data_IF_737118912740
#
_entry.id   IF_737118912740
#
_cell.length_a   1.000
_cell.length_b   1.000
_cell.length_c   1.000
_cell.angle_alpha   90.00
_cell.angle_beta   90.00
_cell.angle_gamma   90.00
#
_symmetry.space_group_name_H-M   'P 1'
#
loop_
_entity.id
_entity.type
_entity.pdbx_description
1 polymer ?
#
# COMPACT_ATOMS: atom_id res chain seq x y z
N UNK A 1 15.67 5.47 -14.22
CA UNK A 1 14.29 5.62 -15.36
C UNK A 1 14.82 4.92 -16.78
N UNK A 2 13.85 4.67 -17.34
CA UNK A 2 13.57 4.86 -18.67
C UNK A 2 13.60 6.30 -19.38
N UNK A 3 14.88 6.67 -20.15
CA UNK A 3 14.49 8.29 -20.06
C UNK A 3 13.58 9.01 -21.21
N UNK A 4 13.62 9.83 -20.76
CA UNK A 4 11.81 10.33 -21.77
C UNK A 4 12.32 11.66 -22.24
N UNK A 5 12.22 12.47 -23.12
CA UNK A 5 12.18 13.28 -23.47
C UNK A 5 11.94 14.65 -23.32
N UNK A 6 12.50 15.55 -22.94
CA UNK A 6 11.84 17.12 -22.33
C UNK A 6 10.77 17.25 -23.47
N UNK A 7 10.82 17.35 -24.27
CA UNK A 7 9.71 17.85 -25.32
C UNK A 7 8.35 17.55 -24.95
N UNK A 8 8.21 16.79 -24.52
CA UNK A 8 6.76 15.84 -23.87
C UNK A 8 6.11 17.19 -22.62
N UNK A 9 7.15 17.54 -22.11
CA UNK A 9 6.81 18.73 -20.91
C UNK A 9 5.68 19.68 -21.44
N UNK A 10 6.32 20.42 -22.98
CA UNK A 10 5.87 21.21 -23.36
C UNK A 10 4.44 21.89 -23.88
N UNK A 11 3.30 20.58 -23.33
CA UNK A 11 2.05 20.11 -23.35
C UNK A 11 1.88 20.31 -22.16
N UNK A 12 2.76 20.56 -21.27
CA UNK A 12 1.97 19.80 -19.59
C UNK A 12 2.20 21.57 -18.77
N UNK A 13 2.62 22.48 -19.00
CA UNK A 13 2.65 23.74 -18.09
C UNK A 13 4.15 24.41 -18.70
N UNK A 14 4.06 25.64 -17.85
CA UNK A 14 5.77 26.12 -18.00
C UNK A 14 6.77 25.02 -17.69
N UNK A 15 7.79 24.77 -18.67
CA UNK A 15 8.86 24.12 -18.70
C UNK A 15 10.21 25.28 -18.43
N UNK A 16 11.28 24.82 -17.94
CA UNK A 16 12.65 25.18 -17.66
C UNK A 16 13.51 24.01 -18.34
N UNK A 17 14.10 24.16 -19.60
CA UNK A 17 14.54 22.38 -19.86
C UNK A 17 16.01 23.14 -20.36
N UNK A 18 17.18 22.44 -19.60
CA UNK A 18 18.47 22.26 -19.78
C UNK A 18 19.08 21.18 -20.26
N UNK A 19 18.82 20.18 -20.29
CA UNK A 19 18.75 18.25 -20.94
C UNK A 19 17.62 18.50 -22.37
N UNK A 20 18.31 17.41 -23.24
CA UNK A 20 17.60 16.92 -24.35
C UNK A 20 16.13 16.08 -23.40
N UNK A 21 16.77 15.22 -22.35
CA UNK A 21 16.34 13.80 -21.89
C UNK A 21 16.20 13.99 -20.18
N UNK A 22 15.51 13.37 -19.56
CA UNK A 22 15.34 13.41 -17.99
C UNK A 22 15.16 11.93 -17.84
N UNK A 23 15.98 11.43 -16.58
CA UNK A 23 16.13 10.20 -16.39
C UNK A 23 15.61 9.92 -14.91
N UNK A 24 15.25 10.68 -14.31
CA UNK A 24 14.16 10.55 -12.81
C UNK A 24 13.41 11.70 -13.00
N UNK A 25 12.23 11.42 -11.93
CA UNK A 25 11.08 12.67 -11.85
C UNK A 25 11.07 12.48 -10.34
N UNK A 26 11.03 13.70 -9.76
CA UNK A 26 10.71 14.13 -8.21
C UNK A 26 10.01 15.49 -8.16
N UNK A 27 9.66 15.33 -6.80
CA UNK A 27 7.93 16.40 -6.59
C UNK A 27 9.07 17.15 -5.27
N UNK A 28 10.15 16.80 -5.01
CA UNK A 28 10.56 16.69 -3.42
C UNK A 28 12.44 16.87 -3.83
N UNK A 29 12.48 18.87 -4.00
CA UNK A 29 13.85 19.71 -4.55
C UNK A 29 15.01 19.00 -4.00
N UNK A 30 14.59 18.33 -2.74
CA UNK A 30 15.67 17.75 -1.75
C UNK A 30 16.45 16.46 -2.32
N UNK A 31 15.72 15.57 -3.19
CA UNK A 31 15.92 14.57 -3.61
C UNK A 31 16.23 14.66 -4.95
N UNK A 32 16.43 15.73 -5.38
CA UNK A 32 17.00 15.68 -7.16
C UNK A 32 18.18 15.18 -7.00
N UNK A 33 18.28 14.31 -7.76
CA UNK A 33 19.94 13.82 -9.21
C UNK A 33 20.36 14.41 -10.19
N UNK A 34 21.30 14.84 -10.88
CA UNK A 34 21.67 15.07 -11.76
C UNK A 34 20.78 13.97 -12.65
N UNK A 35 20.56 15.05 -13.65
CA UNK A 35 19.54 14.26 -14.80
C UNK A 35 17.71 14.10 -14.59
N UNK A 36 17.50 14.54 -13.26
CA UNK A 36 15.99 14.40 -12.91
C UNK A 36 15.51 15.37 -13.77
N UNK A 37 14.19 15.32 -13.92
CA UNK A 37 13.18 16.15 -14.00
C UNK A 37 12.46 16.89 -12.91
N UNK A 38 12.51 17.92 -12.05
CA UNK A 38 11.35 18.70 -11.03
C UNK A 38 10.19 18.79 -11.65
N UNK A 39 9.13 18.10 -10.84
CA UNK A 39 7.39 18.73 -10.86
C UNK A 39 7.41 19.13 -9.75
N UNK A 40 6.92 20.86 -9.95
CA UNK A 40 6.32 21.49 -9.01
C UNK A 40 4.86 21.43 -8.41
N UNK A 41 4.93 20.90 -7.53
CA UNK A 41 3.03 20.34 -6.83
C UNK A 41 3.10 20.93 -5.76
N UNK A 42 1.73 21.84 -5.58
CA UNK A 42 1.29 22.09 -3.95
C UNK A 42 2.32 23.23 -4.03
N UNK A 43 2.16 24.74 -4.69
CA UNK A 43 3.50 25.23 -4.11
C UNK A 43 4.78 25.19 -4.27
N UNK A 44 5.54 24.14 -5.06
CA UNK A 44 6.70 23.58 -5.27
C UNK A 44 7.25 24.42 -6.19
N UNK A 45 7.23 25.34 -6.96
CA UNK A 45 7.27 26.67 -7.50
C UNK A 45 8.64 27.64 -6.76
N UNK A 46 8.75 28.15 -5.22
CA UNK A 46 9.32 28.14 -4.90
C UNK A 46 10.82 27.28 -4.53
N UNK A 47 10.66 26.21 -4.96
CA UNK A 47 12.12 25.03 -5.03
C UNK A 47 12.94 25.13 -6.36
N UNK A 48 11.82 25.90 -7.60
CA UNK A 48 12.81 25.84 -9.07
C UNK A 48 14.09 25.83 -8.65
N UNK A 49 14.62 26.62 -8.21
CA UNK A 49 16.23 27.01 -7.97
C UNK A 49 17.19 25.90 -7.25
N UNK A 50 16.09 25.68 -6.39
CA UNK A 50 16.92 24.47 -5.65
C UNK A 50 17.08 23.08 -6.55
N UNK A 51 16.15 22.90 -7.30
CA UNK A 51 16.00 21.63 -7.94
C UNK A 51 17.35 21.90 -9.08
N UNK A 52 17.67 22.93 -9.50
CA UNK A 52 18.32 23.50 -10.34
C UNK A 52 19.94 23.59 -9.73
N UNK A 53 19.66 23.78 -8.72
CA UNK A 53 21.35 23.64 -8.52
C UNK A 53 21.78 22.15 -7.75
N UNK A 54 21.06 21.71 -7.68
CA UNK A 54 20.79 19.89 -7.41
C UNK A 54 21.04 19.47 -8.35
N UNK A 55 21.12 19.75 -10.01
CA UNK A 55 21.27 19.47 -11.56
C UNK A 55 20.26 19.12 -12.16
N UNK A 56 19.16 19.26 -12.07
CA UNK A 56 17.80 19.18 -12.65
C UNK A 56 18.36 18.99 -14.05
N UNK A 57 17.47 18.06 -14.96
CA UNK A 57 17.70 17.89 -16.61
C UNK A 57 16.63 19.29 -16.86
N UNK A 58 15.46 19.33 -16.29
CA UNK A 58 13.91 20.21 -16.56
C UNK A 58 13.47 20.29 -15.33
N UNK A 59 12.73 21.58 -15.49
CA UNK A 59 11.63 21.95 -14.38
C UNK A 59 10.75 22.30 -14.97
N UNK A 60 9.25 21.52 -14.08
CA UNK A 60 8.37 21.72 -14.76
C UNK A 60 7.17 22.50 -14.00
N UNK A 61 6.59 23.55 -13.79
CA UNK A 61 5.17 23.99 -13.21
C UNK A 61 4.14 23.86 -14.38
N UNK A 62 3.73 22.74 -13.80
CA UNK A 62 2.28 22.16 -14.68
C UNK A 62 1.03 22.59 -14.33
N UNK A 63 0.39 23.18 -15.48
CA UNK A 63 -1.50 23.77 -15.13
C UNK A 63 -1.80 22.58 -14.38
N UNK A 64 -1.51 21.30 -14.92
CA UNK A 64 -2.70 20.66 -13.53
C UNK A 64 -1.70 19.38 -13.01
N UNK A 65 -1.27 19.47 -11.98
CA UNK A 65 0.00 18.38 -11.32
C UNK A 65 -0.17 17.29 -11.36
N UNK A 66 -1.55 16.70 -11.13
CA UNK A 66 -1.76 14.70 -11.20
C UNK A 66 -1.63 14.62 -12.63
N UNK A 67 -2.62 14.99 -13.78
CA UNK A 67 -2.39 15.13 -14.91
C UNK A 67 -0.77 14.94 -15.88
N UNK A 68 0.07 16.02 -15.23
CA UNK A 68 1.56 16.30 -15.88
C UNK A 68 2.05 14.67 -15.25
N UNK A 69 2.06 14.32 -13.95
CA UNK A 69 2.68 13.28 -13.42
C UNK A 69 1.90 11.94 -14.16
N UNK A 70 0.55 11.97 -14.13
CA UNK A 70 -0.14 11.03 -15.12
C UNK A 70 0.60 10.77 -16.28
N UNK A 71 0.57 11.69 -17.23
CA UNK A 71 1.12 11.66 -18.66
C UNK A 71 2.92 11.24 -18.90
N UNK A 72 3.59 12.20 -17.75
CA UNK A 72 4.74 11.42 -17.72
C UNK A 72 4.58 9.75 -17.13
N UNK A 73 4.12 9.61 -16.45
CA UNK A 73 4.32 8.03 -15.47
C UNK A 73 3.66 6.91 -16.48
N UNK A 74 2.57 7.40 -17.17
CA UNK A 74 2.43 6.87 -18.64
C UNK A 74 3.11 6.53 -19.85
N UNK A 75 3.51 7.50 -19.77
CA UNK A 75 4.78 7.33 -21.19
C UNK A 75 6.13 6.37 -20.72
N UNK A 76 6.92 6.63 -19.28
CA UNK A 76 7.16 5.30 -19.20
C UNK A 76 7.07 4.05 -19.18
N UNK A 77 5.72 3.66 -18.39
CA UNK A 77 4.96 2.90 -18.50
C UNK A 77 4.78 2.07 -20.18
N UNK A 78 4.46 2.83 -20.89
CA UNK A 78 4.65 2.49 -22.49
C UNK A 78 5.59 2.34 -22.99
N UNK A 79 6.64 2.43 -22.44
CA UNK A 79 8.35 1.67 -23.15
C UNK A 79 8.77 0.82 -22.09
N UNK A 80 8.00 0.73 -21.37
CA UNK A 80 8.28 -0.58 -20.04
C UNK A 80 7.78 -1.92 -20.60
N UNK A 81 8.88 -3.18 -20.47
CA UNK A 81 7.78 -4.71 -20.79
C UNK A 81 7.49 -5.19 -18.76
N UNK A 82 8.20 -4.39 -18.30
CA UNK A 82 7.90 -4.65 -16.92
C UNK A 82 6.25 -5.68 -16.54
N UNK A 83 6.24 -6.74 -15.98
CA UNK A 83 5.01 -7.05 -15.31
C UNK A 83 4.66 -6.22 -14.39
N UNK A 84 3.33 -5.77 -14.45
CA UNK A 84 3.00 -4.69 -13.37
C UNK A 84 1.83 -5.51 -12.37
N UNK A 85 2.32 -5.56 -11.15
CA UNK A 85 1.19 -5.82 -10.25
C UNK A 85 0.52 -4.92 -9.59
N UNK A 86 -0.75 -4.92 -9.45
CA UNK A 86 -1.60 -3.59 -8.70
C UNK A 86 -2.42 -4.18 -7.86
N UNK A 87 -1.82 -3.45 -6.34
CA UNK A 87 -2.51 -4.38 -5.06
C UNK A 87 -3.59 -3.36 -4.61
N UNK A 88 -4.69 -3.64 -4.18
CA UNK A 88 -5.72 -3.10 -3.21
C UNK A 88 -6.38 -3.83 -2.42
N UNK A 89 -7.09 -3.13 -1.50
CA UNK A 89 -7.78 -3.99 -0.41
C UNK A 89 -8.32 -2.88 0.76
N UNK A 90 -9.07 -3.21 1.04
CA UNK A 90 -9.08 -2.35 2.99
C UNK A 90 -7.97 -2.22 3.53
N UNK A 91 -7.30 -3.30 3.80
CA UNK A 91 -6.16 -3.49 5.22
C UNK A 91 -5.05 -4.49 3.94
N UNK A 92 -3.70 -4.33 4.45
CA UNK A 92 -2.89 -5.45 4.32
C UNK A 92 -1.96 -5.38 2.85
N UNK A 93 -2.36 -3.91 1.90
CA UNK A 93 -1.99 -3.64 0.74
C UNK A 93 -0.10 -2.89 1.07
N UNK A 94 -0.27 -2.24 1.71
CA UNK A 94 1.37 -2.06 1.72
C UNK A 94 2.32 -3.12 2.50
N UNK A 95 1.88 -3.77 3.49
CA UNK A 95 2.53 -5.01 4.16
C UNK A 95 2.34 -6.32 2.43
N UNK A 96 1.60 -6.55 2.05
CA UNK A 96 1.52 -7.52 0.58
C UNK A 96 2.42 -7.21 -0.31
N UNK A 97 2.33 -5.85 -0.74
CA UNK A 97 3.33 -4.94 -1.34
C UNK A 97 4.79 -5.42 -1.19
N UNK A 98 5.04 -5.23 0.17
CA UNK A 98 6.56 -5.30 1.08
C UNK A 98 6.94 -6.41 0.90
N UNK A 99 5.98 -8.02 1.52
CA UNK A 99 6.20 -9.19 1.10
C UNK A 99 6.62 -9.90 -0.08
N UNK A 100 6.07 -9.14 -1.14
CA UNK A 100 5.68 -9.61 -2.33
C UNK A 100 7.15 -8.66 -3.23
N UNK A 101 7.67 -7.77 -3.00
CA UNK A 101 8.94 -7.13 -3.21
C UNK A 101 10.21 -7.71 -2.32
N UNK A 102 9.78 -8.03 -1.40
CA UNK A 102 11.07 -9.36 -0.74
C UNK A 102 11.14 -10.42 -1.39
N UNK A 103 9.66 -10.94 -1.84
CA UNK A 103 10.00 -12.29 -2.66
C UNK A 103 10.67 -12.14 -4.00
N UNK A 104 10.31 -10.91 -4.57
CA UNK A 104 10.66 -11.18 -6.03
C UNK A 104 12.29 -10.43 -6.11
N UNK A 105 12.40 -9.43 -5.28
CA UNK A 105 14.05 -8.74 -5.55
C UNK A 105 15.33 -9.79 -5.62
N UNK A 106 15.32 -11.05 -4.86
CA UNK A 106 16.22 -11.94 -5.24
C UNK A 106 16.32 -12.93 -6.65
N UNK A 107 15.04 -12.89 -7.22
CA UNK A 107 14.98 -12.99 -8.76
C UNK A 107 14.59 -12.46 -9.75
N UNK A 108 14.59 -11.51 -10.00
CA UNK A 108 14.00 -10.72 -10.75
C UNK A 108 14.55 -8.76 -10.42
N UNK A 109 14.99 -8.30 -11.59
CA UNK A 109 14.57 -7.12 -11.14
C UNK A 109 12.96 -6.19 -11.45
N UNK A 110 13.13 -6.15 -10.02
CA UNK A 110 12.09 -5.07 -9.25
C UNK A 110 12.02 -3.98 -8.60
N UNK A 111 10.68 -3.61 -8.98
CA UNK A 111 10.81 -1.77 -8.68
C UNK A 111 8.91 -1.74 -8.14
N UNK A 112 9.14 -1.41 -6.69
CA UNK A 112 8.22 -1.31 -6.06
C UNK A 112 7.59 -0.32 -5.36
N UNK A 113 6.55 0.37 -5.49
CA UNK A 113 5.90 1.54 -4.59
C UNK A 113 6.55 1.59 -3.27
N UNK A 114 7.73 2.84 -3.32
CA UNK A 114 7.90 3.45 -1.63
C UNK A 114 6.67 3.97 -0.75
N UNK A 115 7.05 3.05 0.56
CA UNK A 115 6.13 3.89 1.50
C UNK A 115 4.55 3.38 1.60
N UNK A 116 3.76 4.15 1.15
CA UNK A 116 2.51 4.01 0.77
C UNK A 116 2.36 4.98 -0.16
N UNK A 117 3.27 5.01 -1.36
CA UNK A 117 3.15 5.75 -2.60
C UNK A 117 1.91 4.99 -3.49
N UNK A 118 0.57 5.19 -3.29
CA UNK A 118 -0.43 4.42 -3.50
C UNK A 118 -1.46 5.53 -4.30
N UNK A 119 -1.20 6.97 -4.46
CA UNK A 119 -2.40 7.44 -4.90
C UNK A 119 -2.23 8.12 -6.32
N UNK A 120 -2.15 9.60 -7.09
CA UNK A 120 -2.85 9.85 -8.07
C UNK A 120 -0.93 10.68 -8.45
N UNK A 121 -0.06 10.96 -7.34
CA UNK A 121 1.29 11.57 -7.44
C UNK A 121 2.15 9.89 -7.35
N UNK A 122 1.53 8.78 -6.07
CA UNK A 122 2.72 8.16 -5.87
C UNK A 122 3.21 6.87 -6.64
N UNK A 123 1.81 6.43 -7.91
CA UNK A 123 1.91 5.84 -8.72
C UNK A 123 2.70 6.09 -10.04
N UNK A 124 2.23 7.66 -10.63
CA UNK A 124 2.85 7.66 -11.78
C UNK A 124 4.97 8.12 -11.04
N UNK A 125 5.10 8.37 -9.92
CA UNK A 125 6.53 8.29 -9.39
C UNK A 125 6.98 7.32 -9.38
N UNK A 126 6.39 6.15 -8.65
CA UNK A 126 6.45 4.54 -8.67
C UNK A 126 7.26 4.27 -10.58
N UNK A 127 6.03 4.52 -11.63
CA UNK A 127 6.43 4.22 -12.78
C UNK A 127 7.37 4.79 -13.57
N UNK A 128 7.95 6.10 -12.91
CA UNK A 128 9.23 6.67 -13.42
C UNK A 128 10.54 5.91 -12.29
N UNK A 129 10.30 5.43 -11.84
CA UNK A 129 11.50 4.58 -11.50
C UNK A 129 11.90 3.30 -12.41
N UNK A 130 11.19 3.00 -13.02
CA UNK A 130 10.71 1.89 -14.30
C UNK A 130 12.76 1.69 -15.17
N UNK A 131 13.11 0.78 -14.85
CA UNK A 131 14.81 0.72 -15.90
C UNK A 131 14.28 -0.19 -17.39
N UNK A 132 15.28 0.13 -18.07
CA UNK A 132 15.03 -0.97 -19.57
C UNK A 132 14.82 -2.30 -18.96
N UNK A 133 15.78 -2.83 -17.88
CA UNK A 133 15.52 -4.08 -17.15
C UNK A 133 15.18 -4.38 -16.26
N UNK A 134 14.41 -3.58 -15.91
CA UNK A 134 12.72 -3.75 -15.23
C UNK A 134 11.86 -5.16 -15.39
N UNK A 135 12.20 -6.19 -14.22
CA UNK A 135 11.22 -7.26 -15.46
C UNK A 135 9.57 -6.99 -14.48
N UNK A 136 9.37 -6.52 -12.59
CA UNK A 136 8.26 -6.58 -11.87
C UNK A 136 7.88 -5.23 -11.73
N UNK A 137 7.40 -4.33 -11.85
CA UNK A 137 6.91 -3.40 -11.18
C UNK A 137 5.45 -3.64 -9.71
N UNK A 138 5.67 -3.13 -8.66
CA UNK A 138 4.89 -3.56 -7.78
C UNK A 138 3.89 -2.46 -7.24
N UNK A 139 2.62 -2.22 -7.53
CA UNK A 139 2.38 -0.94 -7.56
C UNK A 139 1.07 -1.04 -5.86
N UNK A 140 1.22 -0.05 -5.47
CA UNK A 140 -0.19 -0.12 -4.08
C UNK A 140 -1.13 0.94 -5.19
N UNK A 141 -2.55 0.58 -4.98
CA UNK A 141 -3.41 1.38 -5.61
C UNK A 141 -4.71 1.85 -4.27
N UNK A 142 -4.22 2.83 -4.03
CA UNK A 142 -5.90 3.43 -2.93
C UNK A 142 -6.59 4.05 -3.33
N UNK A 143 -7.75 3.96 -2.76
CA UNK A 143 -8.93 5.28 -3.25
C UNK A 143 -9.73 5.34 -1.90
N UNK A 144 -10.64 6.62 -2.32
CA UNK A 144 -11.32 7.14 -1.14
C UNK A 144 -12.97 7.60 -2.03
N UNK A 145 -12.74 6.72 -3.37
CA UNK A 145 -14.36 7.39 -3.68
C UNK A 145 -14.01 6.39 -5.22
N UNK A 146 -15.33 6.00 -5.75
CA UNK A 146 -15.03 5.55 -6.97
C UNK A 146 -15.00 6.24 -8.25
N UNK A 147 -14.05 5.25 -9.17
CA UNK A 147 -13.28 5.72 -10.71
C UNK A 147 -11.98 6.24 -10.39
N UNK A 148 -11.19 6.53 -9.17
CA UNK A 148 -10.13 6.61 -8.37
C UNK A 148 -9.04 5.22 -8.59
N UNK A 149 -9.30 4.21 -8.59
CA UNK A 149 -8.39 2.71 -8.89
C UNK A 149 -8.58 2.77 -10.08
N UNK A 150 -10.40 2.54 -10.89
CA UNK A 150 -9.66 2.90 -12.83
C UNK A 150 -9.04 3.64 -13.40
N UNK A 151 -8.94 5.21 -12.57
CA UNK A 151 -7.88 5.94 -12.99
C UNK A 151 -6.64 6.27 -13.27
N UNK A 152 -6.55 4.91 -11.94
CA UNK A 152 -4.73 4.85 -11.40
C UNK A 152 -4.62 3.43 -12.20
N UNK A 153 -5.11 2.88 -12.64
CA UNK A 153 -4.94 1.57 -13.85
C UNK A 153 -5.52 2.05 -14.93
N UNK A 154 -5.39 2.88 -15.65
CA UNK A 154 -5.07 3.59 -16.76
C UNK A 154 -3.55 3.97 -16.93
N UNK A 155 -2.80 4.94 -16.18
CA UNK A 155 -1.67 4.84 -16.16
C UNK A 155 -0.84 3.56 -15.95
N UNK A 156 -1.25 2.87 -14.30
CA UNK A 156 -0.29 1.74 -14.21
C UNK A 156 -0.38 0.34 -15.34
N UNK A 157 -1.55 0.22 -16.08
CA UNK A 157 -1.78 -0.86 -17.05
C UNK A 157 -1.11 -2.18 -16.15
N UNK A 158 -2.06 -2.49 -15.02
CA UNK A 158 -1.63 -3.50 -14.46
C UNK A 158 -1.86 -4.85 -15.09
N UNK A 159 -1.31 -6.03 -15.13
CA UNK A 159 -1.25 -7.83 -15.98
C UNK A 159 -2.01 -8.57 -14.32
N UNK A 160 -1.38 -7.90 -13.11
CA UNK A 160 -2.14 -8.78 -11.99
C UNK A 160 -2.64 -8.28 -11.21
N UNK A 161 -4.19 -8.45 -10.75
CA UNK A 161 -4.53 -7.25 -9.72
C UNK A 161 -4.83 -8.13 -8.41
N UNK A 162 -4.25 -7.60 -7.26
CA UNK A 162 -4.64 -8.28 -6.39
C UNK A 162 -5.78 -7.61 -5.35
N UNK A 163 -6.84 -8.04 -5.04
CA UNK A 163 -7.93 -7.09 -3.79
C UNK A 163 -7.28 -8.08 -2.50
N UNK A 164 -6.56 -7.53 -1.79
CA UNK A 164 -6.19 -8.40 -0.10
C UNK A 164 -7.52 -8.88 0.62
N UNK A 165 -8.26 -7.79 0.97
CA UNK A 165 -9.42 -8.51 1.37
C UNK A 165 -10.53 -6.94 0.85
N UNK A 166 -11.71 -7.04 1.73
CA UNK A 166 -12.88 -5.80 1.22
C UNK A 166 -13.49 -6.11 2.89
N UNK A 167 -13.24 -4.38 3.34
CA UNK A 167 -13.52 -4.53 4.97
C UNK A 167 -14.36 -2.85 5.05
N UNK A 168 -14.98 -2.71 6.38
CA UNK A 168 -15.36 -1.34 6.87
C UNK A 168 -14.74 0.22 6.56
N UNK A 169 -14.24 0.72 4.88
CA UNK A 169 -13.25 1.88 5.53
C UNK A 169 -13.85 2.47 3.96
N UNK A 170 -13.69 4.12 4.31
CA UNK A 170 -13.93 4.98 3.51
C UNK A 170 -15.81 5.01 3.40
N UNK A 171 -16.44 4.21 4.52
CA UNK A 171 -18.16 4.69 3.92
C UNK A 171 -18.50 5.77 3.94
N UNK A 172 -18.02 6.81 4.48
CA UNK A 172 -18.53 8.10 4.46
C UNK A 172 -18.38 8.38 2.75
N UNK A 173 -18.04 8.00 1.75
CA UNK A 173 -17.66 7.98 0.47
C UNK A 173 -18.03 7.14 -0.36
N UNK A 174 -18.29 6.38 0.02
CA UNK A 174 -18.59 5.09 -0.60
C UNK A 174 -20.19 4.03 -0.41
N UNK A 175 -20.61 4.85 0.79
CA UNK A 175 -22.42 4.19 1.00
C UNK A 175 -22.18 3.22 1.99
N UNK A 176 -21.48 2.11 1.68
CA UNK A 176 -21.31 0.77 2.14
C UNK A 176 -20.47 -0.10 1.42
N UNK A 177 -20.03 -1.61 2.53
CA UNK A 177 -19.74 -2.07 1.84
C UNK A 177 -19.72 -3.03 0.54
N UNK A 178 -20.77 -2.76 -0.13
CA UNK A 178 -20.89 -3.03 -1.14
C UNK A 178 -19.96 -1.81 -2.12
N UNK A 179 -20.41 -0.44 -1.72
CA UNK A 179 -19.60 0.72 -2.60
C UNK A 179 -18.19 0.12 -2.10
N UNK A 180 -17.84 -0.02 -1.10
CA UNK A 180 -15.92 -0.95 -0.73
C UNK A 180 -15.89 -1.61 -1.80
N UNK A 181 -16.94 -2.81 -2.16
CA UNK A 181 -16.28 -3.98 -2.88
C UNK A 181 -16.03 -2.98 -4.52
N UNK A 182 -17.38 -2.43 -5.06
CA UNK A 182 -17.46 -2.24 -6.02
C UNK A 182 -16.12 -1.32 -6.54
N UNK A 183 -15.88 -0.14 -5.79
CA UNK A 183 -14.71 0.74 -5.62
C UNK A 183 -13.12 0.02 -6.18
N UNK A 184 -13.02 -1.04 -5.15
CA UNK A 184 -11.70 -2.09 -5.46
C UNK A 184 -12.23 -2.78 -6.71
N UNK A 185 -13.21 -3.04 -7.09
CA UNK A 185 -12.92 -3.93 -8.24
C UNK A 185 -13.24 -3.63 -9.54
N UNK A 186 -12.76 -2.20 -9.33
CA UNK A 186 -12.31 -1.18 -10.72
C UNK A 186 -10.65 -1.87 -11.15
N UNK A 187 -10.13 -2.05 -10.32
CA UNK A 187 -8.74 -3.22 -10.21
C UNK A 187 -8.82 -3.94 -11.35
N UNK A 188 -10.17 -5.13 -11.46
CA UNK A 188 -10.24 -6.27 -11.79
C UNK A 188 -10.71 -6.31 -13.08
N UNK A 189 -11.67 -5.19 -12.95
CA UNK A 189 -12.08 -4.59 -14.51
C UNK A 189 -11.40 -3.79 -15.54
N UNK A 190 -9.80 -3.49 -14.78
CA UNK A 190 -9.09 -3.07 -15.22
C UNK A 190 -8.34 -3.84 -16.14
N UNK A 191 -8.13 -5.02 -15.35
CA UNK A 191 -7.17 -5.98 -15.94
C UNK A 191 -7.29 -6.49 -17.46
N UNK A 192 -6.24 -6.82 -18.30
CA UNK A 192 -6.44 -7.13 -19.85
C UNK A 192 -7.02 -8.31 -19.77
N UNK A 193 -7.38 -8.71 -21.01
CA UNK A 193 -7.26 -10.45 -21.14
C UNK A 193 -6.40 -11.51 -20.90
N UNK A 194 -6.51 -11.90 -20.32
CA UNK A 194 -6.01 -13.53 -19.33
C UNK A 194 -4.71 -12.66 -18.73
N UNK A 195 -5.11 -11.65 -18.56
CA UNK A 195 -4.89 -11.12 -16.94
C UNK A 195 -5.16 -11.80 -15.86
N UNK A 196 -4.07 -11.63 -14.31
CA UNK A 196 -4.67 -12.61 -13.47
C UNK A 196 -5.33 -11.40 -12.62
N UNK A 197 -6.54 -12.20 -11.53
CA UNK A 197 -7.06 -11.62 -10.23
C UNK A 197 -7.05 -12.71 -9.34
N UNK A 198 -6.47 -11.93 -8.28
CA UNK A 198 -6.29 -12.73 -6.91
C UNK A 198 -6.60 -11.91 -6.11
N UNK A 199 -8.06 -12.77 -6.01
CA UNK A 199 -9.02 -12.09 -4.89
C UNK A 199 -9.47 -13.01 -3.90
N UNK A 200 -10.03 -12.45 -2.44
CA UNK A 200 -10.87 -13.00 -1.56
C UNK A 200 -11.69 -14.29 -2.11
N UNK A 201 -11.38 -15.28 -1.36
CA UNK A 201 -12.47 -16.56 -1.54
C UNK A 201 -14.13 -16.34 -1.98
N UNK A 202 -14.55 -15.73 -1.05
CA UNK A 202 -16.04 -14.72 -1.59
C UNK A 202 -15.98 -13.64 -2.36
N UNK A 203 -15.09 -13.27 -2.71
CA UNK A 203 -15.22 -11.85 -3.95
C UNK A 203 -15.83 -12.46 -5.09
N UNK A 204 -17.19 -12.15 -5.62
CA UNK A 204 -17.35 -12.18 -7.08
C UNK A 204 -16.01 -11.30 -8.29
N UNK A 205 -16.24 -12.47 -9.40
CA UNK A 205 -15.81 -11.94 -10.57
C UNK A 205 -16.72 -12.37 -11.23
N UNK A 206 -16.96 -11.66 -12.21
CA UNK A 206 -17.72 -11.87 -13.60
C UNK A 206 -17.08 -11.70 -14.62
N UNK A 207 -15.92 -11.59 -14.54
CA UNK A 207 -15.11 -11.95 -16.46
C UNK A 207 -14.47 -13.04 -15.94
N UNK A 208 -15.03 -13.80 -17.66
CA UNK A 208 -14.08 -14.94 -18.05
C UNK A 208 -12.90 -15.10 -18.79
N UNK A 209 -12.85 -14.01 -19.08
CA UNK A 209 -11.47 -13.69 -19.96
C UNK A 209 -9.85 -13.30 -19.09
N UNK A 210 -10.12 -13.90 -17.99
CA UNK A 210 -9.21 -13.60 -17.14
C UNK A 210 -8.68 -14.85 -15.86
N UNK A 211 -7.43 -14.79 -15.51
CA UNK A 211 -7.32 -16.23 -14.87
C UNK A 211 -7.96 -15.65 -13.02
N UNK A 212 -8.46 -16.59 -12.26
CA UNK A 212 -8.89 -15.96 -10.98
C UNK A 212 -8.00 -17.00 -10.36
N UNK A 213 -7.66 -15.92 -9.06
CA UNK A 213 -6.83 -17.34 -7.90
C UNK A 213 -7.69 -16.67 -6.61
N UNK A 214 -8.31 -17.72 -5.82
CA UNK A 214 -8.96 -17.41 -4.72
C UNK A 214 -8.06 -17.71 -3.62
N UNK A 215 -7.99 -16.82 -2.77
CA UNK A 215 -7.06 -16.76 -1.24
C UNK A 215 -8.18 -16.80 -0.48
N UNK A 216 -7.77 -17.75 0.44
CA UNK A 216 -8.11 -18.01 1.86
C UNK A 216 -7.53 -18.08 3.18
N UNK A 217 -8.21 -18.80 4.28
CA UNK A 217 -6.98 -18.71 5.44
C UNK A 217 -6.05 -19.10 4.96
N UNK A 218 -4.30 -18.56 5.62
CA UNK A 218 -3.41 -19.39 5.49
C UNK A 218 -3.49 -20.65 6.50
N UNK A 219 -2.92 -21.26 5.99
CA UNK A 219 -2.57 -22.87 6.43
C UNK A 219 -0.71 -22.30 7.16
N UNK A 220 -0.67 -21.50 7.57
CA UNK A 220 0.31 -21.00 8.52
C UNK A 220 1.06 -21.39 9.65
N UNK A 221 2.10 -22.22 9.58
CA UNK A 221 2.90 -22.35 11.30
C UNK A 221 3.74 -21.65 11.61
N UNK A 222 3.81 -20.80 12.68
CA UNK A 222 4.51 -20.00 13.52
C UNK A 222 5.52 -20.52 14.18
N UNK A 223 6.68 -20.72 14.65
CA UNK A 223 7.83 -21.35 15.26
C UNK A 223 8.57 -20.62 15.50
N UNK A 224 9.72 -20.23 16.50
CA UNK A 224 11.05 -19.63 16.13
C UNK A 224 10.79 -18.50 15.96
N UNK A 225 10.14 -17.61 15.93
CA UNK A 225 9.84 -16.33 15.63
C UNK A 225 9.55 -16.23 14.03
N UNK A 226 9.46 -17.40 13.37
CA UNK A 226 9.31 -17.05 12.34
C UNK A 226 7.73 -17.76 11.44
N UNK A 227 7.50 -17.68 10.56
CA UNK A 227 6.14 -18.23 10.04
C UNK A 227 6.48 -19.34 8.92
N UNK A 228 5.97 -20.22 8.83
CA UNK A 228 6.16 -21.03 7.56
C UNK A 228 4.55 -21.22 6.88
N UNK A 229 4.63 -20.86 5.38
CA UNK A 229 3.57 -20.91 4.24
C UNK A 229 3.85 -21.22 3.30
N UNK A 230 3.11 -22.17 2.31
CA UNK A 230 3.30 -22.39 1.13
C UNK A 230 4.69 -22.70 0.77
N UNK A 231 5.94 -23.18 1.71
CA UNK A 231 7.18 -23.62 1.52
C UNK A 231 7.89 -22.24 1.58
N UNK A 232 7.95 -21.36 2.37
CA UNK A 232 8.71 -20.27 2.99
C UNK A 232 8.53 -19.99 4.01
N UNK A 233 9.73 -19.90 4.09
CA UNK A 233 10.10 -19.29 5.57
C UNK A 233 10.24 -17.88 6.24
N UNK A 234 9.18 -17.00 6.57
CA UNK A 234 8.74 -15.62 6.69
C UNK A 234 9.55 -15.46 8.32
N UNK A 235 10.02 -14.02 8.23
CA UNK A 235 10.53 -13.40 9.89
C UNK A 235 9.65 -12.59 10.31
N UNK A 236 8.30 -12.87 9.90
CA UNK A 236 7.44 -12.67 11.04
C UNK A 236 5.82 -13.81 11.52
N UNK A 237 5.53 -13.45 12.60
CA UNK A 237 4.39 -14.32 13.52
C UNK A 237 3.03 -13.95 13.75
N UNK A 238 2.81 -13.08 13.28
CA UNK A 238 1.11 -12.05 13.50
C UNK A 238 0.50 -12.89 11.77
N UNK A 239 -0.31 -13.47 12.54
CA UNK A 239 -1.32 -14.04 11.55
C UNK A 239 -1.97 -12.79 10.60
N UNK A 240 -2.26 -11.70 10.61
CA UNK A 240 -2.55 -10.99 9.60
C UNK A 240 -1.24 -10.73 8.20
N UNK A 241 -0.37 -11.10 9.26
CA UNK A 241 0.83 -11.09 8.12
C UNK A 241 1.10 -12.27 7.19
N UNK A 242 0.55 -13.10 7.88
CA UNK A 242 0.66 -14.94 7.05
C UNK A 242 -0.54 -14.51 6.23
N UNK A 243 -1.62 -13.72 6.10
CA UNK A 243 -2.52 -13.72 5.54
C UNK A 243 -2.50 -12.63 4.03
N UNK A 244 -1.17 -11.49 4.51
CA UNK A 244 -1.21 -10.91 3.41
C UNK A 244 0.33 -11.90 2.70
N UNK A 245 0.52 -12.34 2.89
CA UNK A 245 1.56 -13.36 2.47
C UNK A 245 1.09 -14.20 1.26
N UNK A 246 -0.03 -14.98 1.64
CA UNK A 246 -0.92 -15.78 0.81
C UNK A 246 -0.97 -15.19 -0.17
N UNK A 247 -1.77 -13.41 -0.03
CA UNK A 247 -2.04 -12.68 -1.77
C UNK A 247 -0.30 -12.78 -2.24
N UNK A 248 0.73 -12.26 -1.50
CA UNK A 248 2.05 -12.25 -1.97
C UNK A 248 2.59 -13.05 -2.82
N UNK A 249 2.17 -14.92 -2.15
CA UNK A 249 2.81 -15.93 -3.05
C UNK A 249 1.71 -16.22 -4.22
N UNK A 250 0.68 -16.18 -3.96
CA UNK A 250 -0.30 -16.19 -4.98
C UNK A 250 0.13 -15.14 -6.34
N UNK A 251 0.53 -13.94 -6.13
CA UNK A 251 1.22 -12.91 -6.83
C UNK A 251 2.16 -13.30 -7.37
N UNK A 252 3.63 -14.14 -6.75
CA UNK A 252 4.51 -14.73 -7.29
C UNK A 252 4.46 -15.57 -8.13
N UNK A 253 3.49 -16.64 -8.01
CA UNK A 253 3.37 -17.59 -9.05
C UNK A 253 2.47 -17.38 -10.41
N UNK A 254 2.06 -16.20 -10.13
CA UNK A 254 0.78 -15.51 -11.09
C UNK A 254 2.45 -14.89 -11.95
N UNK A 255 3.20 -14.49 -11.53
CA UNK A 255 4.34 -13.73 -11.99
C UNK A 255 5.39 -14.73 -13.14
N UNK A 256 5.27 -16.26 -12.27
CA UNK A 256 6.18 -17.58 -12.86
C UNK A 256 7.49 -17.83 -12.28
N UNK A 257 6.84 -16.77 -10.68
CA UNK A 257 8.59 -16.87 -10.23
C UNK A 257 8.91 -17.66 -9.25
N UNK A 258 9.92 -18.27 -9.28
CA UNK A 258 10.22 -19.37 -8.46
C UNK A 258 10.07 -19.01 -6.76
N UNK A 259 9.85 -19.69 -5.81
CA UNK A 259 9.24 -19.21 -4.65
C UNK A 259 10.96 -19.71 -4.21
N UNK A 260 11.39 -18.32 -2.97
CA UNK A 260 12.64 -18.50 -2.00
C UNK A 260 12.59 -19.91 -1.09
N UNK A 261 13.00 -20.14 -0.23
CA UNK A 261 12.82 -21.20 1.06
C UNK A 261 13.00 -20.01 2.19
N UNK A 262 13.72 -18.49 2.10
CA UNK A 262 13.47 -18.16 3.38
C UNK A 262 13.40 -16.56 2.61
N UNK A 263 12.39 -15.75 3.40
CA UNK A 263 12.44 -14.36 3.09
C UNK A 263 12.28 -13.51 4.34
N UNK A 264 13.36 -12.70 4.44
CA UNK A 264 13.10 -11.15 5.45
C UNK A 264 12.50 -10.44 4.61
N UNK A 265 11.39 -9.75 5.41
CA UNK A 265 10.46 -8.56 4.67
C UNK A 265 10.94 -7.20 5.74
N UNK A 266 11.64 -6.02 4.93
CA UNK A 266 11.42 -4.94 5.84
C UNK A 266 10.17 -4.62 5.83
N UNK A 267 9.04 -4.52 6.59
CA UNK A 267 8.10 -3.88 6.66
C UNK A 267 8.29 -2.11 6.70
N UNK A 268 7.26 -1.65 5.58
CA UNK A 268 6.60 -0.24 5.77
C UNK A 268 6.49 0.53 7.21
N UNK A 269 7.29 1.61 7.41
CA UNK A 269 6.90 1.93 8.97
C UNK A 269 5.72 1.96 9.57
N UNK A 270 5.64 1.64 10.85
CA UNK A 270 4.28 2.04 11.75
C UNK A 270 3.07 0.99 10.88
N UNK A 271 3.78 -0.35 10.72
CA UNK A 271 2.95 -1.36 10.10
C UNK A 271 3.30 -2.65 11.16
N UNK A 272 2.86 -2.14 12.48
CA UNK A 272 3.23 -3.66 13.62
C UNK A 272 4.81 -3.60 14.02
N UNK A 273 5.57 -2.46 14.09
CA UNK A 273 7.07 -2.09 14.34
C UNK A 273 7.26 -2.75 15.75
N UNK A 274 8.06 -3.51 16.42
CA UNK A 274 8.30 -3.85 17.58
C UNK A 274 9.28 -3.18 18.15
N UNK A 275 9.12 -2.51 18.96
CA UNK A 275 10.27 -1.60 20.06
C UNK A 275 10.56 -1.80 21.37
N UNK A 276 11.15 -2.56 21.53
CA UNK A 276 11.91 -3.01 22.97
C UNK A 276 11.77 -1.57 23.70
N UNK A 277 11.02 -1.55 24.68
CA UNK A 277 11.36 -0.16 25.88
C UNK A 277 12.20 -0.06 27.16
N UNK A 278 12.90 0.35 27.75
CA UNK A 278 13.67 0.45 29.02
C UNK A 278 12.84 -0.65 30.03
N UNK A 279 13.34 -1.23 30.77
CA UNK A 279 12.65 -1.91 31.94
C UNK A 279 12.06 -3.26 31.47
N UNK A 280 12.18 -3.82 30.27
CA UNK A 280 11.98 -5.22 29.51
C UNK A 280 10.27 -4.80 28.85
N UNK A 281 9.47 -3.95 28.95
CA UNK A 281 8.66 -3.71 28.08
C UNK A 281 8.50 -3.54 26.50
N UNK A 282 7.72 -4.31 26.09
CA UNK A 282 7.88 -3.71 24.82
C UNK A 282 6.42 -2.67 23.70
N UNK A 283 6.98 -2.28 23.07
CA UNK A 283 5.63 -1.24 22.26
C UNK A 283 5.92 -1.77 20.76
N UNK A 284 4.58 -1.69 20.37
CA UNK A 284 4.31 -2.21 19.52
C UNK A 284 3.63 -1.13 18.40
N UNK A 285 4.16 -0.49 17.20
CA UNK A 285 3.45 0.52 16.64
C UNK A 285 3.03 0.02 15.20
N UNK A 286 1.41 0.30 15.46
CA UNK A 286 0.64 0.16 14.25
C UNK A 286 -0.06 1.52 13.95
N UNK A 287 0.47 2.51 14.15
CA UNK A 287 -0.27 4.12 14.40
C UNK A 287 -0.38 4.60 13.01
N UNK A 288 -0.08 4.02 11.46
CA UNK A 288 -0.23 4.35 10.57
C UNK A 288 -1.58 4.91 9.80
N UNK A 289 -2.46 3.79 10.20
CA UNK A 289 -3.56 4.30 9.74
C UNK A 289 -4.57 3.14 10.68
N UNK A 290 -5.96 3.47 11.27
CA UNK A 290 -6.99 2.90 11.55
C UNK A 290 -8.33 2.51 11.26
N UNK A 291 -8.50 1.47 11.23
CA UNK A 291 -9.73 0.97 10.83
C UNK A 291 -10.39 -0.51 11.43
N UNK A 292 -11.99 -0.70 11.65
CA UNK A 292 -12.30 -1.74 12.83
C UNK A 292 -11.64 -2.85 12.74
N UNK A 293 -11.11 -3.56 10.91
CA UNK A 293 -10.63 -4.59 10.89
C UNK A 293 -8.96 -4.69 11.45
N UNK A 294 -8.34 -3.76 11.20
CA UNK A 294 -6.81 -3.30 11.78
C UNK A 294 -7.07 -3.53 12.59
N UNK A 295 -7.78 -2.44 13.59
CA UNK A 295 -7.53 -2.39 14.63
C UNK A 295 -7.59 -3.84 15.59
N UNK A 296 -9.11 -4.48 15.64
CA UNK A 296 -9.21 -5.91 15.94
C UNK A 296 -7.27 -6.56 15.62
N UNK A 297 -7.22 -6.86 14.47
CA UNK A 297 -6.00 -7.80 14.28
C UNK A 297 -4.73 -6.72 15.18
N UNK A 298 -4.41 -5.68 15.38
CA UNK A 298 -3.76 -5.32 16.67
C UNK A 298 -3.85 -5.47 17.29
N UNK A 299 -4.98 -5.51 18.13
CA UNK A 299 -5.27 -6.02 19.72
C UNK A 299 -5.31 -7.13 19.79
N UNK A 300 -5.68 -8.31 18.36
CA UNK A 300 -5.50 -9.40 18.90
C UNK A 300 -3.80 -10.38 18.79
N UNK A 301 -3.32 -9.32 18.00
CA UNK A 301 -1.61 -9.60 17.92
C UNK A 301 -0.74 -8.69 19.15
N UNK A 302 -1.70 -8.11 20.08
CA UNK A 302 -0.89 -8.03 21.21
C UNK A 302 -1.18 -8.91 22.52
N UNK A 303 -2.07 -9.27 22.11
CA UNK A 303 -3.12 -10.21 23.21
C UNK A 303 -1.72 -11.51 22.97
N UNK A 304 -1.79 -11.82 22.03
CA UNK A 304 -0.90 -13.22 21.91
C UNK A 304 0.51 -12.85 22.05
N UNK A 305 1.44 -11.57 21.78
CA UNK A 305 2.29 -11.56 21.94
C UNK A 305 2.70 -10.80 23.26
N UNK A 306 1.81 -10.17 24.44
CA UNK A 306 2.32 -10.11 25.22
C UNK A 306 2.39 -11.25 26.46
N UNK A 307 1.32 -12.59 25.85
CA UNK A 307 1.79 -13.70 26.62
C UNK A 307 0.74 -13.05 28.39
N UNK A 308 1.83 -13.35 29.58
CA UNK A 308 1.32 -13.21 30.52
C UNK A 308 1.69 -11.59 31.30
N UNK A 309 1.83 -11.10 30.58
CA UNK A 309 2.32 -9.26 30.31
C UNK A 309 1.11 -8.49 30.66
N UNK A 310 1.04 -7.32 31.26
CA UNK A 310 -0.01 -6.31 31.22
C UNK A 310 -0.20 -5.76 29.77
N UNK A 311 -1.28 -5.77 29.34
CA UNK A 311 -1.37 -5.35 27.89
C UNK A 311 -2.34 -3.72 27.93
N UNK A 312 -1.42 -2.54 27.17
CA UNK A 312 -2.36 -1.83 27.48
C UNK A 312 -2.08 -1.35 25.62
N UNK A 313 -3.41 -0.45 25.90
CA UNK A 313 -3.94 -0.36 24.03
C UNK A 313 -3.70 1.34 24.41
N UNK A 314 -3.54 1.86 23.18
CA UNK A 314 -3.45 3.37 23.07
C UNK A 314 -4.04 3.80 21.49
N UNK A 315 -5.49 3.72 21.46
CA UNK A 315 -6.26 4.10 20.46
C UNK A 315 -6.36 5.35 19.83
N UNK A 316 -6.26 5.61 18.87
CA UNK A 316 -6.86 7.05 18.18
C UNK A 316 -7.93 6.71 17.56
N UNK A 317 -8.43 7.97 16.59
CA UNK A 317 -9.66 7.97 15.68
C UNK A 317 -9.46 6.64 14.66
N UNK A 318 -10.82 5.80 14.00
CA UNK A 318 -11.13 5.85 13.08
C UNK A 318 -11.55 6.74 11.98
N UNK A 319 -11.42 7.17 11.23
CA UNK A 319 -12.08 8.52 10.64
C UNK A 319 -12.56 7.69 9.02
N UNK A 320 -13.45 8.50 8.62
CA UNK A 320 -14.31 8.22 7.21
C UNK A 320 -15.41 6.99 7.58
N UNK A 321 -15.31 6.54 8.33
CA UNK A 321 -16.84 5.60 8.74
C UNK A 321 -18.16 6.20 8.46
N UNK A 322 -18.20 7.84 8.82
CA UNK A 322 -19.65 8.34 8.03
C UNK A 322 -20.25 7.59 10.09
N UNK A 323 -21.57 7.74 9.98
CA UNK A 323 -22.31 7.78 10.39
C UNK A 323 -22.45 6.35 11.30
N UNK A 324 -21.91 5.49 11.13
CA UNK A 324 -21.59 4.01 11.61
C UNK A 324 -20.15 3.93 12.59
N UNK A 325 -19.16 5.38 12.70
CA UNK A 325 -17.80 5.36 13.43
C UNK A 325 -18.60 5.32 14.72
N UNK A 326 -19.42 5.88 15.36
CA UNK A 326 -19.39 5.61 17.32
C UNK A 326 -20.00 4.43 17.10
N UNK A 327 -20.68 3.55 16.54
CA UNK A 327 -20.64 1.73 16.62
C UNK A 327 -19.54 0.82 16.19
N UNK A 328 -18.65 1.07 15.15
CA UNK A 328 -17.39 0.62 15.02
C UNK A 328 -16.04 0.85 16.36
N UNK A 329 -16.38 2.04 16.66
CA UNK A 329 -15.74 2.40 17.93
C UNK A 329 -15.88 1.86 19.37
N UNK A 330 -16.93 1.64 19.26
CA UNK A 330 -17.91 0.78 20.41
C UNK A 330 -17.52 -0.91 20.63
N UNK A 331 -17.75 -1.49 18.98
CA UNK A 331 -16.98 -2.83 18.55
C UNK A 331 -15.60 -3.11 18.79
N UNK A 332 -14.60 -2.32 18.92
CA UNK A 332 -12.94 -2.51 18.97
C UNK A 332 -12.96 -2.11 20.47
N UNK A 333 -14.14 -1.51 21.48
CA UNK A 333 -13.81 -1.41 22.58
C UNK A 333 -14.17 -3.05 23.21
N UNK A 334 -15.46 -3.38 22.84
CA UNK A 334 -15.99 -4.20 23.32
C UNK A 334 -14.40 -5.61 22.56
N UNK A 335 -14.03 -5.85 21.50
CA UNK A 335 -13.09 -6.76 21.47
C UNK A 335 -11.69 -6.23 22.52
N UNK A 336 -11.49 -5.29 22.15
CA UNK A 336 -10.14 -5.43 23.48
C UNK A 336 -10.93 -5.44 24.95
N UNK A 337 -12.10 -5.83 25.07
CA UNK A 337 -12.14 -6.41 26.52
C UNK A 337 -12.32 -7.53 26.26
N UNK A 338 -12.64 -8.56 25.37
CA UNK A 338 -12.97 -10.02 25.11
C UNK A 338 -11.36 -10.38 25.12
N UNK A 339 -10.44 -9.52 24.35
CA UNK A 339 -8.98 -9.88 24.36
C UNK A 339 -8.42 -9.74 25.82
N UNK A 340 -8.96 -9.47 26.94
CA UNK A 340 -8.09 -8.65 27.75
C UNK A 340 -7.55 -7.89 28.17
N UNK A 341 -7.67 -6.63 27.59
CA UNK A 341 -6.98 -5.76 27.39
C UNK A 341 -7.18 -5.15 29.01
N UNK A 342 -6.29 -4.93 29.67
CA UNK A 342 -6.16 -4.01 30.95
C UNK A 342 -5.99 -2.78 31.00
N UNK A 343 -5.57 -2.06 29.88
CA UNK A 343 -5.90 -0.75 30.16
C UNK A 343 -6.22 0.02 29.25
N UNK A 344 -6.76 0.82 28.29
CA UNK A 344 -6.88 1.80 26.85
C UNK A 344 -7.05 3.10 27.24
N UNK A 345 -6.11 3.59 26.79
CA UNK A 345 -5.84 5.05 26.53
C UNK A 345 -6.52 5.86 24.97
N UNK A 346 -7.77 6.39 25.21
CA UNK A 346 -8.67 6.56 24.07
C UNK A 346 -7.61 8.01 23.89
N UNK A 347 -7.62 8.35 22.38
CA UNK A 347 -7.10 9.60 21.98
C UNK A 347 -7.54 9.97 20.66
N UNK A 348 -8.66 11.03 20.58
CA UNK A 348 -9.17 11.69 19.94
C UNK A 348 -10.64 11.53 20.46
N UNK A 349 -11.75 12.25 19.72
CA UNK A 349 -13.27 12.54 20.03
C UNK A 349 -13.67 11.37 19.98
N UNK A 350 -14.12 10.48 18.36
CA UNK A 350 -14.74 9.38 18.26
C UNK A 350 -13.85 8.74 18.80
N UNK A 351 -12.37 8.79 19.62
CA UNK A 351 -11.47 6.99 20.50
C UNK A 351 -12.66 6.98 21.84
N UNK A 352 -13.17 7.99 22.22
CA UNK A 352 -14.33 7.86 23.86
C UNK A 352 -14.73 6.55 23.37
N UNK A 353 -15.41 6.26 22.25
CA UNK A 353 -16.39 5.23 22.24
C UNK A 353 -15.99 4.13 22.71
N UNK A 354 -14.24 3.85 22.26
CA UNK A 354 -13.98 2.34 22.88
C UNK A 354 -14.21 2.39 24.01
N UNK A 355 -14.00 3.12 24.84
CA UNK A 355 -14.16 2.98 26.41
C UNK A 355 -15.77 2.39 26.88
N UNK A 356 -16.73 2.72 25.94
CA UNK A 356 -17.85 1.48 26.28
C UNK A 356 -17.82 0.41 25.78
N UNK A 357 -16.55 -0.13 25.81
CA UNK A 357 -16.31 -1.61 25.92
C UNK A 357 -15.82 -2.39 27.10
N UNK A 358 -16.15 -1.57 28.17
CA UNK A 358 -15.92 -2.20 29.29
C UNK A 358 -14.15 -2.32 29.76
N UNK A 359 -13.40 -1.79 29.08
CA UNK A 359 -12.24 -2.22 29.96
C UNK A 359 -11.93 -0.48 30.66
N UNK A 360 -10.93 -0.58 31.55
CA UNK A 360 -10.34 0.38 32.36
C UNK A 360 -9.93 1.17 31.40
N UNK A 361 -10.12 2.50 31.92
CA UNK A 361 -9.22 3.39 30.73
C UNK A 361 -9.46 4.90 30.63
N UNK A 362 -9.00 5.75 30.22
CA UNK A 362 -9.01 7.04 29.99
C UNK A 362 -9.01 7.71 28.51
#
# INVERSE_FOLDING_TARGET
>A
MIPAETALLAELGRVDVRAPEFSGVQVDSRRIKRGDLFVAVAGGERFLDDAVARGAAATLVPDDAHAALARIGSEVRRRSSARVVGITGSMGKTSTKDILAALCMPVARTVAAEASFNNEIGVPLTLCRLEPDTEVCILELAMRGFGQIAALCEIAQPHIGVITNIGPVHLELVDSLEGVRRAKGELIAALPARGTAIVPADYPVERDDIDVVRIGTPNAHAADGRTELGGVSFNFTARHQAQNAVAALAALDALGLPRPDTVDVDFSRWRGDENELPGGGLLINDAYNANPVSMRAALAYLAERAGERRRVAILGDMAELGRTGPAYHREVGEAAAELGIDELLAVGELARGYLAGGVPGR
#
